data_IF_009230872833
#
_entry.id   IF_009230872833
#
_cell.length_a   1.000
_cell.length_b   1.000
_cell.length_c   1.000
_cell.angle_alpha   90.00
_cell.angle_beta   90.00
_cell.angle_gamma   90.00
#
_symmetry.space_group_name_H-M   'P 1'
#
loop_
_entity.id
_entity.type
_entity.pdbx_description
1 polymer ?
#
# COMPACT_ATOMS: atom_id res chain seq x y z
N UNK A 1 -21.62 -34.66 10.08
CA UNK A 1 -23.26 -34.08 10.33
C UNK A 1 -23.34 -32.51 9.87
N UNK A 2 -24.36 -32.37 8.78
CA UNK A 2 -24.17 -31.19 8.15
C UNK A 2 -24.88 -30.07 8.97
N UNK A 3 -24.32 -28.77 9.61
CA UNK A 3 -25.02 -27.99 10.28
C UNK A 3 -26.32 -27.61 9.73
N UNK A 4 -26.54 -26.86 10.03
CA UNK A 4 -28.11 -26.22 9.88
C UNK A 4 -27.83 -25.17 8.57
N UNK A 5 -26.79 -24.05 8.45
CA UNK A 5 -26.08 -23.05 7.77
C UNK A 5 -26.32 -23.97 6.28
N UNK A 6 -25.42 -25.06 6.48
CA UNK A 6 -25.19 -26.26 4.92
C UNK A 6 -26.50 -26.73 4.36
N UNK A 7 -27.11 -26.36 4.81
CA UNK A 7 -28.59 -26.98 3.68
C UNK A 7 -29.06 -25.23 3.41
N UNK A 8 -28.49 -24.25 3.33
CA UNK A 8 -29.50 -22.96 3.05
C UNK A 8 -28.24 -22.97 1.57
N UNK A 9 -29.01 -22.15 0.67
CA UNK A 9 -28.52 -22.08 -0.70
C UNK A 9 -26.87 -20.79 -0.53
N UNK A 10 -26.20 -20.99 -0.94
CA UNK A 10 -24.67 -20.02 -0.89
C UNK A 10 -24.93 -18.91 -0.73
N UNK A 11 -26.04 -18.25 -1.38
CA UNK A 11 -26.22 -16.96 -1.32
C UNK A 11 -26.83 -16.51 -0.07
N UNK A 12 -27.90 -17.01 0.57
CA UNK A 12 -28.16 -17.05 1.61
C UNK A 12 -27.22 -16.96 2.98
N UNK A 13 -26.24 -18.24 2.52
CA UNK A 13 -25.47 -18.47 3.56
C UNK A 13 -24.05 -17.07 3.58
N UNK A 14 -23.65 -16.07 2.08
CA UNK A 14 -22.95 -14.76 2.10
C UNK A 14 -24.11 -14.10 2.89
N UNK A 15 -25.37 -13.83 2.63
CA UNK A 15 -25.95 -12.67 3.11
C UNK A 15 -26.21 -12.54 4.74
N UNK A 16 -26.25 -14.43 5.13
CA UNK A 16 -26.23 -14.15 6.55
C UNK A 16 -24.94 -13.05 7.60
N UNK A 17 -23.95 -13.97 6.82
CA UNK A 17 -22.20 -13.55 7.16
C UNK A 17 -21.90 -12.34 6.81
N UNK A 18 -22.76 -11.91 5.40
CA UNK A 18 -22.39 -10.14 5.28
C UNK A 18 -22.86 -9.14 6.84
N UNK A 19 -23.85 -9.83 7.43
CA UNK A 19 -24.24 -8.70 8.73
C UNK A 19 -23.44 -9.20 9.97
N UNK A 20 -22.11 -10.35 9.84
CA UNK A 20 -21.50 -10.17 11.02
C UNK A 20 -20.13 -9.78 11.18
N UNK A 21 -19.77 -9.18 12.30
CA UNK A 21 -18.43 -8.38 12.25
C UNK A 21 -17.40 -8.98 11.85
N UNK A 22 -16.35 -8.57 11.11
CA UNK A 22 -15.23 -8.86 10.46
C UNK A 22 -13.92 -10.23 11.53
N UNK A 23 -14.73 -9.45 12.92
CA UNK A 23 -13.73 -9.69 13.97
C UNK A 23 -14.28 -11.51 14.39
N UNK A 24 -15.56 -11.54 13.87
CA UNK A 24 -15.82 -12.85 13.95
C UNK A 24 -15.59 -13.85 13.13
N UNK A 25 -14.70 -13.39 12.01
CA UNK A 25 -14.53 -14.83 11.08
C UNK A 25 -13.26 -15.02 11.32
N UNK A 26 -12.23 -14.89 12.42
CA UNK A 26 -11.42 -15.81 12.93
C UNK A 26 -11.84 -16.99 13.33
N UNK A 27 -13.38 -17.16 14.64
CA UNK A 27 -14.05 -18.16 14.91
C UNK A 27 -14.56 -19.03 13.50
N UNK A 28 -14.86 -18.39 12.86
CA UNK A 28 -16.05 -19.10 11.58
C UNK A 28 -15.22 -19.90 10.89
N UNK A 29 -13.85 -19.07 10.57
CA UNK A 29 -12.79 -20.70 10.12
C UNK A 29 -12.35 -21.65 10.90
N UNK A 30 -12.95 -22.17 12.22
CA UNK A 30 -12.61 -22.96 12.81
C UNK A 30 -13.52 -23.81 12.33
N UNK A 31 -14.58 -23.63 11.77
CA UNK A 31 -15.97 -24.33 12.20
C UNK A 31 -16.48 -24.84 10.59
N UNK A 32 -16.61 -23.62 9.80
CA UNK A 32 -16.77 -23.54 8.60
C UNK A 32 -15.69 -23.61 7.59
N UNK A 33 -15.87 -24.66 6.12
CA UNK A 33 -14.82 -24.79 5.28
C UNK A 33 -14.02 -23.63 4.76
N UNK A 34 -13.12 -23.77 4.66
CA UNK A 34 -11.86 -22.38 4.68
C UNK A 34 -12.33 -21.39 2.97
N UNK A 35 -13.09 -22.28 1.86
CA UNK A 35 -13.32 -21.81 0.54
C UNK A 35 -14.84 -20.90 1.10
N UNK A 36 -15.54 -21.35 1.38
CA UNK A 36 -16.71 -21.06 1.72
C UNK A 36 -16.94 -19.72 2.67
N UNK A 37 -15.63 -19.64 4.08
CA UNK A 37 -15.58 -18.50 4.53
C UNK A 37 -14.79 -17.44 3.64
N UNK A 38 -13.77 -17.76 2.69
CA UNK A 38 -12.89 -17.08 2.00
C UNK A 38 -14.05 -16.06 0.77
N UNK A 39 -14.77 -17.11 0.86
CA UNK A 39 -16.10 -16.69 -0.44
C UNK A 39 -16.98 -15.32 0.43
N UNK A 40 -17.77 -15.84 1.71
CA UNK A 40 -18.21 -14.66 2.80
C UNK A 40 -17.28 -13.72 3.12
N UNK A 41 -16.21 -13.59 3.35
CA UNK A 41 -15.48 -12.72 3.76
C UNK A 41 -15.12 -11.67 2.31
N UNK A 42 -14.72 -12.17 1.31
CA UNK A 42 -15.01 -11.55 0.05
C UNK A 42 -15.89 -11.00 -0.45
N UNK A 43 -17.09 -11.69 -0.51
CA UNK A 43 -18.52 -11.25 -0.44
C UNK A 43 -19.17 -10.06 0.57
N UNK A 44 -18.64 -9.83 1.92
CA UNK A 44 -18.73 -8.93 2.83
C UNK A 44 -17.83 -7.21 2.10
N UNK A 45 -16.38 -7.92 2.05
CA UNK A 45 -15.62 -6.62 1.85
C UNK A 45 -15.81 -6.12 0.37
N UNK A 46 -16.39 -6.92 -0.71
CA UNK A 46 -17.12 -6.27 -2.18
C UNK A 46 -18.06 -5.33 -1.69
N UNK A 47 -18.91 -5.99 -1.01
CA UNK A 47 -20.56 -4.79 -0.63
C UNK A 47 -19.89 -3.96 0.07
N UNK A 48 -18.76 -3.47 0.80
CA UNK A 48 -18.45 -2.05 1.59
C UNK A 48 -17.38 -1.08 0.85
N UNK A 49 -16.91 -1.13 -0.53
CA UNK A 49 -16.24 -0.66 -1.36
C UNK A 49 -16.00 0.78 -0.77
N UNK A 50 -16.82 1.48 -0.42
CA UNK A 50 -16.99 3.06 -0.16
C UNK A 50 -16.39 3.72 0.58
N UNK A 51 -15.93 2.57 2.16
CA UNK A 51 -15.07 2.73 3.14
C UNK A 51 -13.81 1.85 3.15
N UNK A 52 -12.94 2.90 3.70
CA UNK A 52 -11.39 2.42 3.51
C UNK A 52 -11.17 0.90 3.81
N UNK A 53 -10.66 0.16 3.69
CA UNK A 53 -10.42 -1.11 4.53
C UNK A 53 -9.88 -1.09 5.39
N UNK A 54 -7.89 -0.56 4.86
CA UNK A 54 -7.21 -0.31 5.65
C UNK A 54 -6.70 1.16 5.75
N UNK A 55 -5.79 1.54 6.66
CA UNK A 55 -4.77 2.72 6.24
C UNK A 55 -3.25 2.40 6.08
N UNK A 56 -2.73 2.61 5.53
CA UNK A 56 -1.21 2.74 5.00
C UNK A 56 -0.49 4.12 6.04
N UNK A 57 -0.07 3.62 6.92
CA UNK A 57 0.43 5.38 7.88
C UNK A 57 1.57 4.88 7.76
N UNK A 58 2.18 5.80 8.14
CA UNK A 58 3.11 6.72 8.16
C UNK A 58 3.54 7.48 9.95
N UNK A 59 4.55 6.60 10.45
CA UNK A 59 4.02 6.88 11.61
C UNK A 59 5.18 7.86 12.08
N UNK A 60 6.09 8.54 11.11
CA UNK A 60 6.67 9.94 11.03
C UNK A 60 5.98 10.76 10.08
N UNK A 61 5.15 12.07 10.47
CA UNK A 61 4.97 12.81 9.48
C UNK A 61 6.28 13.70 9.16
N UNK A 62 7.11 13.83 10.03
CA UNK A 62 8.08 14.85 9.38
C UNK A 62 9.42 13.81 8.46
N UNK A 63 9.13 12.66 8.37
CA UNK A 63 9.65 11.96 7.28
C UNK A 63 9.02 11.13 6.10
N UNK A 64 8.02 10.74 6.52
CA UNK A 64 7.16 10.67 5.49
C UNK A 64 5.65 11.07 5.67
N UNK A 65 5.12 12.11 4.79
CA UNK A 65 4.03 12.89 4.78
C UNK A 65 2.96 12.66 3.70
N UNK A 66 1.89 11.89 4.08
CA UNK A 66 0.60 12.14 3.16
C UNK A 66 0.32 13.50 2.72
N UNK A 67 -0.83 14.07 1.65
CA UNK A 67 -1.19 15.03 1.75
C UNK A 67 -2.43 15.57 3.02
N UNK A 68 -2.27 16.67 3.47
CA UNK A 68 -2.90 17.40 4.51
C UNK A 68 -4.68 17.59 4.54
N UNK A 69 -5.25 17.55 3.50
CA UNK A 69 -6.37 17.54 2.67
C UNK A 69 -7.01 16.14 3.60
N UNK A 70 -5.93 15.11 3.86
CA UNK A 70 -7.13 14.03 4.53
C UNK A 70 -6.89 14.54 5.96
N UNK A 71 -7.93 14.91 7.12
CA UNK A 71 -8.33 14.98 7.69
C UNK A 71 -7.99 13.57 8.82
N UNK A 72 -7.16 12.73 8.07
CA UNK A 72 -6.59 11.66 8.68
C UNK A 72 -5.12 11.61 9.80
N UNK A 73 -4.41 13.16 9.33
CA UNK A 73 -3.25 13.11 9.69
C UNK A 73 -3.70 13.64 11.28
N UNK A 74 -2.88 12.85 11.78
CA UNK A 74 -3.09 13.12 13.68
C UNK A 74 -1.88 12.73 14.33
N UNK A 75 -1.34 13.79 15.25
CA UNK A 75 -0.04 13.48 15.84
C UNK A 75 1.40 13.85 14.85
N UNK A 76 2.42 12.87 15.05
CA UNK A 76 3.17 12.89 13.93
C UNK A 76 3.27 11.66 13.07
N UNK A 77 1.69 11.07 12.89
CA UNK A 77 1.29 10.01 12.01
C UNK A 77 0.75 10.96 10.54
N UNK A 78 0.89 10.28 9.49
CA UNK A 78 0.34 10.63 8.48
C UNK A 78 -0.38 9.11 7.47
N UNK A 79 -1.25 9.70 6.83
CA UNK A 79 -2.04 8.03 6.42
C UNK A 79 -2.95 8.12 5.12
N UNK A 80 -2.59 6.98 4.18
CA UNK A 80 -3.35 6.66 2.78
C UNK A 80 -4.08 5.61 2.71
N UNK A 81 -5.73 5.60 2.56
CA UNK A 81 -6.81 5.05 2.60
C UNK A 81 -6.66 3.96 1.41
N UNK A 82 -6.54 2.68 1.70
CA UNK A 82 -6.65 1.41 0.67
C UNK A 82 -8.25 1.31 1.11
N UNK A 83 -8.76 0.59 -0.14
CA UNK A 83 -9.64 0.05 -0.62
C UNK A 83 -9.45 -1.17 -0.76
N UNK A 84 -10.56 -1.88 -0.65
CA UNK A 84 -10.69 -3.44 -1.44
C UNK A 84 -11.00 -3.56 -3.18
N UNK A 85 -10.42 -3.91 -4.21
CA UNK A 85 -9.87 -3.97 -5.30
C UNK A 85 -10.56 -5.49 -5.81
N UNK A 86 -9.57 -6.39 -5.35
CA UNK A 86 -9.86 -7.77 -5.82
C UNK A 86 -9.38 -8.95 -4.70
N UNK A 87 -9.43 -10.75 -4.96
CA UNK A 87 -8.81 -11.70 -3.98
C UNK A 87 -8.50 -12.26 -5.05
N UNK A 88 -6.96 -12.58 -4.77
CA UNK A 88 -6.41 -13.75 -5.18
C UNK A 88 -7.03 -15.09 -4.42
N UNK A 89 -7.37 -16.01 -5.00
CA UNK A 89 -8.08 -17.53 -4.63
C UNK A 89 -6.77 -18.25 -4.11
N UNK A 90 -5.93 -18.08 -5.09
CA UNK A 90 -4.76 -19.03 -4.96
C UNK A 90 -4.20 -19.14 -3.76
N UNK A 91 -3.83 -17.55 -4.11
CA UNK A 91 -2.50 -17.31 -2.73
C UNK A 91 -3.36 -16.87 -1.87
N UNK A 92 -4.89 -16.63 -1.45
CA UNK A 92 -5.35 -15.95 -0.38
C UNK A 92 -5.16 -14.61 0.04
N UNK A 93 -4.67 -13.52 -0.49
CA UNK A 93 -4.58 -12.59 -0.81
C UNK A 93 -5.65 -11.23 -1.00
N UNK A 94 -5.84 -10.73 -0.15
CA UNK A 94 -6.92 -9.48 -0.23
C UNK A 94 -6.35 -8.20 -1.16
N UNK A 95 -6.07 -8.00 -1.96
CA UNK A 95 -5.40 -6.78 -3.22
C UNK A 95 -6.32 -5.27 -2.78
N UNK A 96 -5.86 -4.66 -2.48
CA UNK A 96 -6.35 -2.99 -2.03
C UNK A 96 -5.48 -2.40 -2.63
N UNK A 97 -5.97 -1.14 -3.07
CA UNK A 97 -5.63 0.39 -4.08
C UNK A 97 -5.86 1.47 -2.94
N UNK A 98 -5.30 2.67 -3.58
CA UNK A 98 -5.10 3.33 -2.78
C UNK A 98 -6.39 4.70 -3.61
N UNK A 99 -6.86 5.83 -3.32
CA UNK A 99 -7.59 6.39 -3.90
C UNK A 99 -7.23 7.24 -4.85
N UNK A 100 -7.00 6.75 -6.20
CA UNK A 100 -6.20 7.29 -7.31
C UNK A 100 -6.78 9.04 -7.67
N UNK A 101 -8.17 8.79 -7.55
CA UNK A 101 -8.90 10.33 -7.90
C UNK A 101 -8.58 11.45 -7.52
N UNK A 102 -8.46 11.18 -5.87
CA UNK A 102 -8.05 12.13 -4.93
C UNK A 102 -6.62 12.58 -4.34
N UNK A 103 -5.62 12.06 -5.28
CA UNK A 103 -4.23 12.21 -5.22
C UNK A 103 -3.61 11.70 -3.98
N UNK A 104 -4.67 11.10 -3.16
CA UNK A 104 -3.95 10.39 -1.72
C UNK A 104 -3.46 8.59 -2.02
N UNK A 105 -2.42 8.70 -3.07
CA UNK A 105 -1.75 7.85 -2.93
C UNK A 105 -0.16 7.89 -3.47
N UNK A 106 0.29 8.68 -2.43
CA UNK A 106 1.86 8.94 -2.62
C UNK A 106 1.89 9.29 -0.91
N UNK A 107 3.02 9.40 -0.22
CA UNK A 107 3.94 9.92 0.82
C UNK A 107 4.65 10.91 -0.17
N UNK A 108 5.23 12.22 0.25
CA UNK A 108 6.11 12.99 0.38
C UNK A 108 7.51 12.81 1.12
N UNK A 109 8.30 12.08 0.86
CA UNK A 109 9.56 11.55 1.52
C UNK A 109 10.57 13.07 1.71
N UNK A 110 10.59 13.43 3.31
CA UNK A 110 11.38 14.51 3.52
C UNK A 110 12.47 14.08 4.24
N UNK A 111 13.41 14.94 4.45
CA UNK A 111 15.16 14.61 5.02
C UNK A 111 15.03 15.02 6.43
N UNK A 112 14.45 14.05 7.23
CA UNK A 112 14.37 14.60 8.80
C UNK A 112 15.68 13.71 9.46
N UNK A 113 16.77 14.22 9.44
CA UNK A 113 17.75 13.56 10.71
C UNK A 113 17.68 12.27 11.42
N UNK A 114 16.50 11.78 11.69
CA UNK A 114 16.41 10.67 12.96
C UNK A 114 14.85 9.86 12.27
N UNK A 115 15.75 8.54 11.86
CA UNK A 115 14.85 7.90 11.50
C UNK A 115 14.42 6.41 12.45
N UNK A 116 13.49 6.94 12.91
CA UNK A 116 12.07 6.05 14.11
C UNK A 116 11.13 5.96 13.26
N UNK A 117 10.89 6.48 12.04
CA UNK A 117 9.42 5.81 11.59
C UNK A 117 9.45 4.25 11.20
N UNK A 118 8.28 4.06 10.93
CA UNK A 118 7.68 2.63 10.24
C UNK A 118 6.68 3.43 9.49
N UNK A 119 6.62 2.44 8.08
CA UNK A 119 5.59 2.06 7.49
C UNK A 119 4.27 0.89 7.37
N UNK A 120 3.18 1.13 8.32
CA UNK A 120 2.44 0.54 9.25
C UNK A 120 1.36 0.45 8.53
N UNK A 121 0.19 -0.76 8.19
CA UNK A 121 -0.90 -1.24 8.09
C UNK A 121 -1.78 -1.17 9.36
N UNK A 122 -2.67 -0.36 9.12
CA UNK A 122 -3.97 -0.40 10.44
C UNK A 122 -5.16 -0.68 9.89
N UNK A 123 -6.28 -0.62 10.81
CA UNK A 123 -7.85 -0.73 10.47
C UNK A 123 -7.76 0.85 11.20
N UNK A 124 -8.95 1.19 10.00
CA UNK A 124 -9.51 2.68 10.35
C UNK A 124 -9.87 2.70 11.66
N UNK A 125 -10.05 3.80 12.07
CA UNK A 125 -10.23 4.00 13.20
C UNK A 125 -9.63 3.35 14.75
N UNK A 126 -8.75 2.23 14.35
CA UNK A 126 -8.12 1.48 15.33
C UNK A 126 -6.72 2.35 15.92
N UNK A 127 -5.91 2.56 17.37
CA UNK A 127 -5.03 2.29 17.02
C UNK A 127 -3.63 1.49 17.78
N UNK A 128 -4.52 0.77 18.48
CA UNK A 128 -3.39 -0.38 18.98
C UNK A 128 -3.03 -1.45 17.87
N UNK A 129 -3.39 -2.18 17.25
CA UNK A 129 -3.36 -2.93 16.48
C UNK A 129 -3.00 -2.56 15.20
N UNK A 130 -1.23 -2.88 14.94
CA UNK A 130 -0.89 -2.43 13.36
C UNK A 130 0.11 -3.62 13.03
N UNK A 131 0.22 -3.51 11.74
CA UNK A 131 1.27 -4.59 10.73
C UNK A 131 2.30 -3.96 10.82
N UNK A 132 3.58 -3.77 10.90
CA UNK A 132 4.27 -2.62 10.38
C UNK A 132 4.69 -3.97 9.04
N UNK A 133 5.41 -2.63 7.98
CA UNK A 133 5.61 -3.29 6.93
C UNK A 133 6.96 -2.98 6.33
N UNK A 134 7.70 -2.10 6.94
CA UNK A 134 9.21 -1.32 6.17
C UNK A 134 9.84 0.23 6.83
N UNK A 135 10.44 -0.29 7.45
CA UNK A 135 11.62 1.18 8.29
C UNK A 135 11.38 2.14 7.11
N UNK A 136 10.75 3.80 7.76
CA UNK A 136 11.06 4.59 6.41
C UNK A 136 12.27 4.86 6.02
N UNK A 137 13.44 4.92 6.62
CA UNK A 137 14.86 4.55 6.46
C UNK A 137 15.46 4.09 5.16
N UNK A 138 14.48 3.06 4.93
CA UNK A 138 15.06 1.69 4.15
C UNK A 138 14.28 2.30 2.86
N UNK A 139 12.92 2.90 2.63
CA UNK A 139 12.43 3.93 1.69
C UNK A 139 13.57 4.75 1.32
N UNK A 140 13.68 5.58 2.15
CA UNK A 140 14.98 6.59 2.03
C UNK A 140 15.74 5.90 1.19
N UNK A 141 16.81 4.91 1.77
CA UNK A 141 17.89 4.15 1.20
C UNK A 141 17.84 4.27 -0.67
N UNK A 142 16.54 3.77 -1.09
CA UNK A 142 16.22 3.87 -2.38
C UNK A 142 16.21 4.89 -3.52
N UNK A 143 16.37 6.36 -2.56
CA UNK A 143 16.37 7.42 -3.61
C UNK A 143 18.04 7.56 -3.88
N UNK A 144 18.03 7.74 -4.74
CA UNK A 144 19.94 7.82 -5.47
C UNK A 144 20.87 8.90 -4.67
N UNK A 145 22.07 8.44 -3.60
CA UNK A 145 22.59 9.73 -2.77
C UNK A 145 23.31 10.77 -3.96
N UNK A 146 23.18 11.97 -3.13
CA UNK A 146 24.06 13.07 -4.07
C UNK A 146 25.28 13.49 -4.35
N UNK A 147 26.21 12.40 -3.48
CA UNK A 147 27.39 12.60 -3.66
C UNK A 147 28.03 11.14 -4.28
N UNK A 148 27.51 10.96 -5.46
CA UNK A 148 28.65 9.89 -6.10
C UNK A 148 29.88 11.27 -6.48
N UNK A 149 30.20 12.11 -6.63
CA UNK A 149 31.04 12.98 -6.09
C UNK A 149 32.59 12.44 -6.02
N UNK A 150 33.73 11.37 -6.47
CA UNK A 150 35.05 11.44 -6.49
C UNK A 150 35.26 9.98 -5.82
N UNK A 151 34.42 8.94 -6.32
CA UNK A 151 34.56 7.73 -6.06
C UNK A 151 34.30 7.11 -7.25
N UNK A 152 35.67 6.54 -8.14
CA UNK A 152 35.33 5.66 -9.04
C UNK A 152 34.47 4.47 -9.40
N UNK A 153 33.62 4.88 -9.92
CA UNK A 153 32.44 3.82 -9.55
C UNK A 153 30.93 4.23 -9.21
N UNK A 154 30.84 5.39 -9.00
CA UNK A 154 29.33 5.94 -8.34
C UNK A 154 28.00 6.99 -9.51
N UNK A 155 29.34 6.39 -10.37
CA UNK A 155 28.63 7.01 -12.12
C UNK A 155 27.46 6.33 -12.53
N UNK A 156 27.01 5.20 -12.06
CA UNK A 156 26.17 4.39 -12.70
C UNK A 156 25.24 4.97 -11.99
N UNK A 157 24.98 5.28 -11.14
CA UNK A 157 23.31 6.08 -9.81
C UNK A 157 22.90 7.53 -10.91
N UNK A 158 23.63 8.23 -11.38
CA UNK A 158 23.62 8.93 -12.20
C UNK A 158 22.68 9.48 -13.33
N UNK A 159 21.31 8.74 -13.26
CA UNK A 159 20.24 9.04 -14.00
C UNK A 159 19.35 8.79 -13.56
N UNK A 160 17.96 9.60 -13.25
CA UNK A 160 17.21 10.19 -12.69
C UNK A 160 15.99 9.20 -13.29
N UNK A 161 15.63 8.17 -12.99
CA UNK A 161 15.16 7.05 -13.53
C UNK A 161 13.86 6.99 -11.68
N UNK A 162 12.68 6.61 -12.22
CA UNK A 162 11.84 6.15 -11.81
C UNK A 162 11.73 4.88 -11.40
N UNK A 163 11.82 4.36 -10.14
CA UNK A 163 12.04 2.76 -9.22
C UNK A 163 10.86 2.35 -8.67
N UNK A 164 10.51 1.52 -9.46
CA UNK A 164 9.94 0.06 -9.03
C UNK A 164 10.65 0.29 -7.41
N UNK A 165 9.72 -0.70 -6.61
CA UNK A 165 9.90 -1.00 -4.89
C UNK A 165 8.73 -1.28 -4.43
N UNK A 166 9.36 -2.57 -4.35
CA UNK A 166 8.54 -3.75 -3.63
C UNK A 166 8.68 -4.30 -2.43
N UNK A 167 8.12 -4.06 -1.69
CA UNK A 167 7.95 -4.54 0.02
C UNK A 167 7.82 -5.61 -0.03
N UNK A 168 8.48 -6.70 0.49
CA UNK A 168 7.74 -8.16 0.81
C UNK A 168 7.86 -8.33 2.33
N UNK A 169 7.07 -8.68 3.17
CA UNK A 169 6.51 -9.32 4.51
C UNK A 169 5.93 -10.37 4.53
N UNK A 170 5.99 -10.90 5.65
CA UNK A 170 5.30 -11.93 6.03
C UNK A 170 3.97 -11.81 5.68
N UNK A 171 2.67 -12.14 4.91
CA UNK A 171 1.76 -12.05 5.04
C UNK A 171 1.25 -10.72 4.25
N UNK A 172 1.87 -9.79 3.66
CA UNK A 172 2.12 -8.35 3.14
C UNK A 172 2.95 -8.24 1.67
N UNK A 173 2.29 -7.52 0.57
CA UNK A 173 2.99 -7.43 -0.25
C UNK A 173 2.70 -5.50 -0.66
N UNK A 174 3.51 -4.90 -0.88
CA UNK A 174 3.13 -3.05 -0.80
C UNK A 174 4.09 -3.31 -2.75
N UNK A 175 3.16 -2.98 -3.77
CA UNK A 175 4.30 -2.61 -4.95
C UNK A 175 4.30 -1.05 -4.57
N UNK A 176 4.79 -0.26 -5.07
CA UNK A 176 4.87 0.78 -4.83
C UNK A 176 6.20 1.61 -6.03
N UNK A 177 6.22 2.86 -5.66
CA UNK A 177 7.07 3.81 -7.23
C UNK A 177 8.38 4.68 -6.38
N UNK A 178 9.14 4.99 -6.63
CA UNK A 178 10.40 6.10 -5.94
C UNK A 178 10.34 7.36 -7.19
N UNK A 179 9.60 8.54 -6.95
CA UNK A 179 10.19 9.60 -7.76
C UNK A 179 10.97 10.46 -7.06
N UNK A 180 12.37 10.54 -7.24
CA UNK A 180 13.68 12.00 -6.79
C UNK A 180 12.65 12.76 -7.17
N UNK A 181 13.13 13.99 -6.72
CA UNK A 181 12.48 15.84 -6.40
C UNK A 181 13.16 16.41 -7.41
N UNK A 182 14.72 15.83 -8.26
CA UNK A 182 15.29 16.64 -8.46
C UNK A 182 15.39 16.92 -10.05
N UNK A 183 13.89 16.44 -10.80
CA UNK A 183 14.04 16.99 -12.54
C UNK A 183 12.07 16.47 -12.69
N UNK A 184 11.68 16.92 -12.37
CA UNK A 184 9.97 17.23 -12.73
C UNK A 184 9.63 18.55 -13.17
N UNK A 185 9.33 19.23 -14.34
CA UNK A 185 8.51 19.82 -14.49
C UNK A 185 7.14 19.42 -14.36
N UNK A 186 6.42 20.82 -13.62
CA UNK A 186 5.11 20.18 -13.45
C UNK A 186 4.43 19.75 -14.74
N UNK A 187 3.79 18.76 -14.52
CA UNK A 187 2.33 17.94 -15.67
C UNK A 187 3.63 16.80 -16.62
N UNK A 188 4.60 16.37 -16.06
CA UNK A 188 5.24 15.05 -16.63
C UNK A 188 4.51 13.58 -16.45
N UNK A 189 3.91 13.56 -17.58
CA UNK A 189 3.63 11.87 -17.50
C UNK A 189 4.63 11.01 -17.36
N UNK A 190 4.95 10.68 -16.33
CA UNK A 190 6.11 9.71 -16.27
C UNK A 190 5.35 8.25 -16.76
N UNK A 191 6.19 7.71 -18.60
CA UNK A 191 6.12 6.78 -18.82
C UNK A 191 7.19 5.89 -18.50
N UNK A 192 6.64 4.19 -18.18
CA UNK A 192 8.65 3.62 -17.90
C UNK A 192 8.38 3.38 -19.38
N UNK A 193 9.76 3.30 -19.87
CA UNK A 193 10.44 2.27 -20.76
C UNK A 193 10.10 0.61 -19.53
N UNK A 194 10.04 0.30 -20.04
CA UNK A 194 9.80 -1.26 -19.84
C UNK A 194 10.79 -2.01 -20.38
N UNK A 195 11.86 -1.43 -19.14
CA UNK A 195 13.06 -3.10 -19.40
C UNK A 195 12.98 -3.97 -18.23
N UNK A 196 12.38 -5.11 -18.82
CA UNK A 196 11.24 -5.95 -18.11
C UNK A 196 12.97 -6.32 -17.20
N UNK A 197 12.48 -6.39 -15.65
CA UNK A 197 13.15 -7.17 -14.88
C UNK A 197 13.19 -8.52 -14.62
N UNK A 198 14.07 -8.75 -14.78
CA UNK A 198 13.80 -10.84 -15.08
C UNK A 198 13.09 -11.44 -13.71
N UNK A 199 12.15 -11.52 -12.80
CA UNK A 199 11.43 -12.15 -12.12
C UNK A 199 12.22 -13.52 -12.07
N UNK A 200 13.12 -13.02 -11.34
CA UNK A 200 14.68 -14.38 -11.34
C UNK A 200 14.26 -14.96 -9.87
N UNK A 201 13.17 -14.63 -9.51
CA UNK A 201 12.42 -15.67 -8.55
C UNK A 201 10.96 -16.31 -8.67
N UNK A 202 10.96 -17.24 -9.50
CA UNK A 202 9.68 -17.75 -9.65
C UNK A 202 9.74 -18.79 -8.27
N UNK A 203 8.88 -18.67 -7.70
CA UNK A 203 7.51 -19.75 -6.91
C UNK A 203 6.51 -19.41 -6.34
N UNK A 204 6.42 -18.11 -6.43
CA UNK A 204 4.83 -17.81 -5.97
C UNK A 204 4.50 -16.22 -6.97
N UNK A 205 3.92 -16.53 -7.99
CA UNK A 205 3.61 -15.80 -8.72
C UNK A 205 2.23 -15.41 -8.29
N UNK A 206 1.95 -13.95 -7.16
CA UNK A 206 0.85 -13.58 -6.87
C UNK A 206 0.30 -12.77 -7.62
N UNK A 207 -1.57 -13.24 -8.00
CA UNK A 207 -1.57 -12.70 -9.51
C UNK A 207 -2.23 -10.98 -8.79
N UNK A 208 -1.47 -10.08 -9.37
CA UNK A 208 -1.74 -8.31 -9.14
C UNK A 208 -2.42 -8.47 -10.29
N UNK A 209 -3.45 -7.65 -9.55
CA UNK A 209 -4.44 -6.59 -10.63
C UNK A 209 -4.20 -6.12 -11.17
N UNK A 210 -4.46 -5.69 -12.42
CA UNK A 210 -4.16 -4.19 -13.04
C UNK A 210 -4.73 -2.91 -12.87
N UNK A 211 -4.13 -1.61 -12.61
CA UNK A 211 -4.03 -0.44 -11.88
C UNK A 211 -5.41 0.05 -12.96
N UNK A 212 -6.13 1.25 -12.68
CA UNK A 212 -7.47 1.84 -13.46
C UNK A 212 -6.43 1.99 -14.76
N UNK A 213 -7.34 1.81 -15.24
CA UNK A 213 -7.14 2.19 -16.95
C UNK A 213 -6.43 3.67 -17.30
N UNK A 214 -7.10 4.46 -16.37
CA UNK A 214 -6.45 6.21 -16.70
C UNK A 214 -5.09 6.19 -15.47
N UNK A 215 -4.88 5.58 -14.27
CA UNK A 215 -4.15 5.62 -14.08
C UNK A 215 -2.41 5.91 -14.72
N UNK A 216 -1.92 7.19 -14.17
CA UNK A 216 -0.45 7.27 -14.53
C UNK A 216 -0.17 7.81 -13.40
N UNK A 217 0.97 7.81 -13.23
CA UNK A 217 2.23 7.57 -11.98
C UNK A 217 2.49 9.80 -12.73
N UNK A 218 2.06 10.17 -11.92
CA UNK A 218 2.17 11.30 -11.63
C UNK A 218 2.44 12.21 -10.46
N UNK A 219 3.49 13.15 -10.24
CA UNK A 219 4.18 13.50 -9.37
C UNK A 219 2.02 14.87 -9.09
N UNK A 220 1.89 14.94 -7.72
CA UNK A 220 0.70 16.24 -7.52
C UNK A 220 1.08 17.28 -7.87
N UNK A 221 0.34 18.30 -8.89
CA UNK A 221 0.58 19.63 -9.43
C UNK A 221 0.93 20.40 -8.17
N UNK A 222 1.85 20.82 -7.48
CA UNK A 222 2.02 22.35 -6.80
C UNK A 222 0.84 22.36 -5.83
N UNK A 223 1.07 21.74 -4.67
CA UNK A 223 0.68 22.13 -3.33
C UNK A 223 1.80 23.36 -3.02
N UNK A 224 1.97 24.32 -3.23
CA UNK A 224 2.71 25.31 -3.21
C UNK A 224 3.57 25.75 -1.58
N UNK A 225 2.30 24.73 -0.37
CA UNK A 225 2.49 24.97 0.80
C UNK A 225 3.81 24.22 1.36
N UNK A 226 4.68 23.31 0.31
CA UNK A 226 6.05 22.56 0.29
C UNK A 226 6.97 22.83 -0.12
N UNK A 227 7.30 23.80 -1.52
CA UNK A 227 8.73 23.97 -1.82
C UNK A 227 9.51 23.99 -0.73
N UNK A 228 10.76 22.66 -1.24
CA UNK A 228 11.72 22.76 0.09
C UNK A 228 12.54 23.67 -0.35
N UNK A 229 12.50 24.72 1.00
CA UNK A 229 13.51 25.89 0.75
C UNK A 229 15.15 25.64 0.05
N UNK A 230 15.79 24.16 0.24
CA UNK A 230 16.71 23.73 -0.63
C UNK A 230 16.22 22.56 -1.52
N UNK A 231 16.91 22.36 -2.84
CA UNK A 231 16.62 21.53 -3.53
C UNK A 231 17.59 20.60 -2.51
N UNK A 232 16.41 19.33 -1.40
CA UNK A 232 17.70 17.93 -0.93
C UNK A 232 16.91 16.97 -1.99
N UNK A 233 18.19 15.79 -2.35
CA UNK A 233 18.15 15.05 -3.57
C UNK A 233 17.37 13.92 -2.34
N UNK A 234 17.93 13.77 -1.46
CA UNK A 234 17.07 12.64 -0.37
C UNK A 234 15.56 12.66 -0.72
N UNK A 235 14.94 14.05 -1.20
CA UNK A 235 13.79 13.93 -1.09
C UNK A 235 13.00 13.61 -2.63
N UNK A 236 12.36 13.49 -2.48
CA UNK A 236 11.05 12.90 -3.21
C UNK A 236 10.01 12.24 -3.25
N UNK A 237 9.10 11.03 -3.67
CA UNK A 237 7.48 10.75 -3.53
C UNK A 237 7.79 9.11 -3.61
N UNK A 238 7.16 8.94 -2.40
CA UNK A 238 6.97 7.07 -2.28
C UNK A 238 5.33 7.05 -2.57
N UNK A 239 5.08 6.47 -3.86
CA UNK A 239 3.78 6.35 -4.54
C UNK A 239 3.84 5.44 -4.39
N UNK A 240 2.74 4.97 -4.24
CA UNK A 240 1.78 3.35 -3.13
C UNK A 240 0.86 2.96 -4.75
N UNK A 241 0.69 1.82 -5.14
CA UNK A 241 0.14 1.48 -6.37
C UNK A 241 -0.81 0.29 -5.82
N UNK A 242 -0.03 -0.53 -5.20
CA UNK A 242 -0.86 -1.87 -4.58
C UNK A 242 -0.56 -2.42 -3.04
N UNK A 243 -1.29 -2.76 -2.64
CA UNK A 243 -1.02 -3.57 -1.49
C UNK A 243 -1.93 -4.61 -1.48
N UNK A 244 -1.36 -5.76 -1.34
CA UNK A 244 -2.11 -7.00 -0.94
C UNK A 244 -1.89 -7.69 0.65
N UNK A 245 -2.83 -7.72 1.06
CA UNK A 245 -2.70 -8.79 2.82
C UNK A 245 -3.68 -9.83 2.61
N UNK A 246 -2.39 -10.77 2.97
CA UNK A 246 -2.82 -12.43 3.20
C UNK A 246 -4.44 -12.47 4.28
N UNK A 247 -5.05 -13.49 3.82
CA UNK A 247 -6.50 -13.92 4.78
C UNK A 247 -6.08 -13.71 6.36
N UNK A 248 -4.81 -14.33 6.86
CA UNK A 248 -4.78 -14.71 8.17
C UNK A 248 -4.35 -13.00 9.04
N UNK A 249 -3.46 -12.43 8.23
CA UNK A 249 -2.97 -11.07 8.63
C UNK A 249 -4.05 -10.41 8.85
N UNK A 250 -4.60 -10.27 7.85
CA UNK A 250 -5.95 -8.74 7.87
C UNK A 250 -6.87 -9.40 8.38
N UNK A 251 -7.13 -10.66 9.31
CA UNK A 251 -8.47 -10.69 10.04
C UNK A 251 -7.20 -11.01 11.83
N UNK A 252 -5.84 -10.54 11.90
CA UNK A 252 -5.02 -10.28 12.91
C UNK A 252 -5.27 -8.66 13.26
N UNK A 253 -5.66 -8.23 12.36
CA UNK A 253 -5.93 -6.40 12.60
C UNK A 253 -7.44 -6.41 13.00
N UNK A 254 -8.32 -7.05 13.06
CA UNK A 254 -9.64 -7.06 13.48
C UNK A 254 -10.05 -7.94 14.45
#
# INVERSE_FOLDING_TARGET
>A
MKTAIERLPLEIILQIFQHLPISSFHALYSIFPQELMDEALVFKLRNNKSKPLLNLISTNLHELSADTSSGLNKGNESSLCLYYASFDASNRFIWTLPNFYSFQHYFKVKDAYVSHGKLVLRRPGEHKLQKPLVSLWDIRKGFPPLRAGSFSGASEYAAGRLQEYTVYQPGCVLDSCLIPATKLAANEVIVLHSDKIPDNNTKNTIQRPNLPLNYVRKIPLNNSAWTSTYPDPTCGYFLVERLAISIPTFLELF
#
